data_IF_763584304425
#
_entry.id   IF_763584304425
#
_cell.length_a   1.000
_cell.length_b   1.000
_cell.length_c   1.000
_cell.angle_alpha   90.00
_cell.angle_beta   90.00
_cell.angle_gamma   90.00
#
_symmetry.space_group_name_H-M   'P 1'
#
loop_
_entity.id
_entity.type
_entity.pdbx_description
1 polymer ?
#
# COMPACT_ATOMS: atom_id res chain seq x y z
N UNK A 1 10.95 7.68 41.36
CA UNK A 1 10.34 6.91 40.84
C UNK A 1 8.77 6.99 39.92
N UNK A 2 8.45 7.68 39.25
CA UNK A 2 7.39 7.75 39.07
C UNK A 2 7.24 6.72 37.84
N UNK A 3 6.16 5.83 37.86
CA UNK A 3 5.72 5.19 37.16
C UNK A 3 4.92 5.64 35.98
N UNK A 4 5.26 5.98 34.94
CA UNK A 4 4.19 5.80 33.89
C UNK A 4 4.46 5.08 33.30
N UNK A 5 3.37 4.22 34.05
CA UNK A 5 3.02 3.01 32.66
C UNK A 5 1.83 3.50 32.03
N UNK A 6 2.05 4.18 31.05
CA UNK A 6 1.11 4.55 30.10
C UNK A 6 0.80 3.36 29.81
N UNK A 7 -1.33 3.34 30.33
CA UNK A 7 -2.08 2.52 29.52
C UNK A 7 -1.68 2.13 27.87
N UNK A 8 -1.43 0.64 28.09
CA UNK A 8 -0.62 0.44 26.09
C UNK A 8 -2.00 1.48 24.99
N UNK A 9 -1.59 1.77 24.65
CA UNK A 9 -1.93 2.79 23.55
C UNK A 9 -3.01 1.82 22.72
N UNK A 10 -4.55 1.76 23.36
CA UNK A 10 -5.42 0.75 22.70
C UNK A 10 -5.30 0.27 21.17
N UNK A 11 -4.65 -0.51 20.53
CA UNK A 11 -4.43 -1.36 19.23
C UNK A 11 -6.26 -0.94 18.64
N UNK A 12 -5.48 0.08 17.41
CA UNK A 12 -6.90 0.36 16.45
C UNK A 12 -7.30 -0.99 15.82
N UNK A 13 -8.82 -1.04 15.53
CA UNK A 13 -9.08 -2.04 14.71
C UNK A 13 -9.10 -1.83 13.51
N UNK A 14 -9.51 -2.79 12.27
CA UNK A 14 -9.86 -2.52 11.35
C UNK A 14 -10.34 -1.20 10.48
N UNK A 15 -11.88 -0.76 11.07
CA UNK A 15 -12.23 0.15 10.80
C UNK A 15 -12.07 1.63 11.11
N UNK A 16 -11.53 2.08 12.23
CA UNK A 16 -10.63 2.77 12.54
C UNK A 16 -9.26 3.57 12.01
N UNK A 17 -8.99 2.06 11.65
CA UNK A 17 -7.34 1.90 10.87
C UNK A 17 -7.88 2.69 9.48
N UNK A 18 -8.92 1.92 8.82
CA UNK A 18 -9.62 2.36 7.38
C UNK A 18 -10.00 4.13 7.34
N UNK A 19 -10.64 4.63 8.49
CA UNK A 19 -11.65 5.71 8.63
C UNK A 19 -9.91 6.68 8.76
N UNK A 20 -9.16 6.53 9.11
CA UNK A 20 -7.85 7.44 9.61
C UNK A 20 -7.22 7.33 8.08
N UNK A 21 -6.73 6.06 7.52
CA UNK A 21 -6.09 6.44 6.20
C UNK A 21 -7.21 6.83 5.24
N UNK A 22 -8.51 6.92 5.25
CA UNK A 22 -9.38 7.65 4.07
C UNK A 22 -9.26 9.16 4.13
N UNK A 23 -8.91 9.92 5.60
CA UNK A 23 -8.93 11.45 6.01
C UNK A 23 -7.20 11.40 5.36
N UNK A 24 -6.19 10.85 5.28
CA UNK A 24 -4.90 10.89 5.12
C UNK A 24 -4.84 11.01 3.29
N UNK A 25 -5.75 9.80 2.86
CA UNK A 25 -5.96 10.39 1.17
C UNK A 25 -6.35 11.39 1.23
N UNK A 26 -7.44 11.75 1.59
CA UNK A 26 -7.99 13.27 1.34
C UNK A 26 -7.50 14.22 1.53
N UNK A 27 -6.35 14.37 2.48
CA UNK A 27 -5.82 15.53 2.98
C UNK A 27 -4.39 15.21 1.43
N UNK A 28 -3.98 14.24 1.48
CA UNK A 28 -3.11 14.06 0.11
C UNK A 28 -3.53 14.66 -0.96
N UNK A 29 -4.92 14.24 -1.42
CA UNK A 29 -5.41 14.65 -2.71
C UNK A 29 -5.61 16.39 -2.59
N UNK A 30 -5.89 16.89 -1.45
CA UNK A 30 -6.23 18.39 -1.26
C UNK A 30 -4.70 18.86 -1.47
N UNK A 31 -3.60 18.07 -0.95
CA UNK A 31 -2.33 18.86 -1.16
C UNK A 31 -2.18 19.19 -2.62
N UNK A 32 -2.15 17.74 -3.33
CA UNK A 32 -1.74 17.89 -4.71
C UNK A 32 -2.25 19.05 -5.41
N UNK A 33 -3.83 18.62 -5.42
CA UNK A 33 -4.64 19.93 -6.14
C UNK A 33 -4.02 21.34 -5.91
N UNK A 34 -3.49 21.39 -4.05
CA UNK A 34 -2.98 23.25 -3.99
C UNK A 34 -1.61 22.84 -4.85
N UNK A 35 -0.82 22.12 -5.02
CA UNK A 35 0.37 21.79 -5.55
C UNK A 35 0.21 22.35 -7.22
N UNK A 36 -0.77 21.49 -7.47
CA UNK A 36 -0.96 21.70 -9.61
C UNK A 36 -1.58 23.26 -9.59
N UNK A 37 -2.62 24.13 -8.50
CA UNK A 37 -2.96 24.95 -8.95
C UNK A 37 -2.07 26.39 -8.54
N UNK A 38 -1.07 26.23 -7.63
CA UNK A 38 -0.26 26.82 -7.34
C UNK A 38 1.28 26.85 -7.92
N UNK A 39 1.80 26.05 -8.94
CA UNK A 39 2.58 25.15 -8.86
C UNK A 39 4.05 26.32 -9.49
N UNK A 40 3.45 28.05 -10.21
CA UNK A 40 4.03 28.75 -10.77
C UNK A 40 3.99 29.90 -9.66
N UNK A 41 3.43 29.60 -8.05
CA UNK A 41 3.35 30.53 -7.54
C UNK A 41 4.62 30.55 -6.30
N UNK A 42 5.44 31.75 -6.56
CA UNK A 42 6.61 32.62 -5.54
C UNK A 42 6.00 31.43 -4.02
N UNK A 43 4.89 32.00 -3.60
CA UNK A 43 4.38 31.65 -2.45
C UNK A 43 3.57 30.05 -1.68
N UNK A 44 3.95 29.61 -3.25
CA UNK A 44 3.05 28.27 -2.73
C UNK A 44 2.88 27.81 -1.72
N UNK A 45 4.13 27.14 -1.12
CA UNK A 45 4.10 26.72 0.08
C UNK A 45 3.61 27.13 1.73
N UNK A 46 3.37 28.84 1.68
CA UNK A 46 2.94 29.58 2.38
C UNK A 46 1.45 29.50 2.25
N UNK A 47 0.94 28.90 0.89
CA UNK A 47 -0.73 29.24 0.44
C UNK A 47 -0.79 28.10 0.92
N UNK A 48 -0.66 26.71 0.50
CA UNK A 48 -0.45 25.13 0.97
C UNK A 48 -0.73 25.15 2.47
N UNK A 49 0.22 25.52 3.28
CA UNK A 49 0.31 25.25 4.62
C UNK A 49 -0.72 26.34 4.92
N UNK A 50 -1.42 27.23 4.71
CA UNK A 50 -2.30 27.53 5.32
C UNK A 50 -3.73 27.06 4.73
N UNK A 51 -3.78 27.22 3.92
CA UNK A 51 -4.84 26.16 3.11
C UNK A 51 -4.94 24.21 3.74
N UNK A 52 -3.89 24.42 4.35
CA UNK A 52 -3.88 22.85 4.81
C UNK A 52 -4.15 22.91 6.24
N UNK A 53 -3.91 24.14 6.73
CA UNK A 53 -4.18 24.15 8.94
C UNK A 53 -3.04 23.63 9.24
N UNK A 54 -1.51 23.82 8.68
CA UNK A 54 -0.68 23.92 8.91
C UNK A 54 0.39 25.36 8.88
N UNK A 55 -0.66 26.06 9.46
CA UNK A 55 0.48 27.23 9.64
C UNK A 55 1.25 27.47 11.06
N UNK A 56 1.26 26.05 11.39
CA UNK A 56 1.89 26.20 12.79
C UNK A 56 3.63 26.02 12.08
N UNK A 57 3.29 25.20 10.95
CA UNK A 57 4.94 24.81 10.21
C UNK A 57 5.77 26.08 9.56
N UNK A 58 5.15 27.44 8.96
CA UNK A 58 5.44 28.38 8.88
C UNK A 58 6.18 28.90 9.42
N UNK A 59 5.76 28.98 11.04
CA UNK A 59 6.43 29.62 11.97
C UNK A 59 7.97 28.81 12.90
N UNK A 60 7.58 27.43 11.93
CA UNK A 60 8.86 26.39 12.39
C UNK A 60 10.14 26.71 11.66
N UNK A 61 10.73 27.84 11.81
CA UNK A 61 12.10 28.46 11.33
C UNK A 61 12.94 26.87 10.82
N UNK A 62 12.72 25.80 11.39
CA UNK A 62 13.76 24.38 11.52
C UNK A 62 12.87 23.23 10.93
N UNK A 63 12.39 23.51 9.50
CA UNK A 63 12.39 22.13 8.60
C UNK A 63 13.19 21.22 9.09
N UNK A 64 14.38 21.36 9.38
CA UNK A 64 16.06 20.71 9.85
C UNK A 64 16.13 19.90 10.73
N UNK A 65 15.37 20.28 11.90
CA UNK A 65 15.52 20.24 13.49
C UNK A 65 14.34 18.93 13.58
N UNK A 66 13.67 18.65 13.00
CA UNK A 66 12.61 17.69 13.47
C UNK A 66 12.75 16.41 12.71
N UNK A 67 13.68 16.21 11.60
CA UNK A 67 14.96 15.05 11.06
C UNK A 67 15.67 14.91 12.25
N UNK A 68 15.38 14.04 12.98
CA UNK A 68 16.51 13.49 13.90
C UNK A 68 17.70 13.26 12.82
N UNK A 69 18.86 13.74 13.09
CA UNK A 69 19.83 13.26 12.44
C UNK A 69 19.96 11.59 12.16
N UNK A 70 19.86 11.41 11.20
CA UNK A 70 20.16 9.84 10.79
C UNK A 70 21.92 9.79 11.03
N UNK A 71 21.85 9.12 12.51
CA UNK A 71 23.14 8.69 13.24
C UNK A 71 24.17 8.81 11.78
N UNK A 72 25.38 9.25 11.51
CA UNK A 72 26.14 9.16 10.72
C UNK A 72 27.38 8.64 11.10
N UNK A 73 26.99 7.54 11.35
CA UNK A 73 27.54 5.99 11.85
C UNK A 73 26.86 4.91 12.33
N UNK A 74 26.06 4.77 11.46
CA UNK A 74 25.04 3.40 12.09
C UNK A 74 24.71 2.74 10.60
N UNK A 75 26.08 3.01 9.57
CA UNK A 75 26.31 1.24 8.85
C UNK A 75 27.76 1.49 8.40
N UNK A 76 28.43 1.22 10.19
CA UNK A 76 29.56 -0.25 9.64
C UNK A 76 29.03 -1.29 9.36
N UNK A 77 29.21 -1.38 7.96
CA UNK A 77 29.16 -3.32 8.60
C UNK A 77 30.01 -3.79 9.26
N UNK A 78 29.65 -4.16 10.78
CA UNK A 78 30.04 -4.71 11.38
C UNK A 78 30.15 -6.35 10.29
N UNK A 79 30.52 -6.92 9.73
CA UNK A 79 30.67 -8.45 9.23
C UNK A 79 31.16 -9.31 10.68
N UNK A 80 29.48 -9.29 11.04
CA UNK A 80 29.66 -10.93 12.02
C UNK A 80 29.08 -12.04 11.02
N UNK A 81 30.29 -12.89 10.99
CA UNK A 81 30.39 -13.77 10.12
C UNK A 81 29.88 -14.87 10.66
N UNK A 82 28.24 -14.69 10.81
CA UNK A 82 27.53 -16.42 11.39
C UNK A 82 26.22 -16.35 10.91
N UNK A 83 25.62 -15.03 9.90
CA UNK A 83 24.15 -14.89 9.93
C UNK A 83 24.04 -14.76 8.67
N UNK A 84 23.67 -16.27 8.17
CA UNK A 84 23.52 -16.67 6.45
C UNK A 84 22.56 -15.82 5.75
N UNK A 85 22.88 -14.90 5.10
CA UNK A 85 22.72 -13.52 4.37
C UNK A 85 20.58 -14.12 3.34
N UNK A 86 21.10 -15.47 3.17
CA UNK A 86 19.86 -16.26 3.20
C UNK A 86 18.79 -15.72 4.23
N UNK A 87 18.52 -15.93 5.10
CA UNK A 87 17.76 -15.55 6.12
C UNK A 87 17.00 -14.04 6.04
N UNK A 88 18.06 -13.14 5.91
CA UNK A 88 17.38 -11.78 5.70
C UNK A 88 16.93 -10.87 4.56
N UNK A 89 17.12 -12.02 3.06
CA UNK A 89 16.16 -12.02 2.56
C UNK A 89 14.94 -12.46 2.44
N UNK A 90 14.88 -13.56 2.75
CA UNK A 90 13.37 -14.49 3.12
C UNK A 90 12.34 -13.59 4.00
N UNK A 91 12.72 -12.38 5.24
CA UNK A 91 12.13 -11.93 5.81
C UNK A 91 11.44 -10.62 5.46
N UNK A 92 11.97 -10.08 4.03
CA UNK A 92 11.34 -8.51 3.19
C UNK A 92 9.96 -9.20 2.31
N UNK A 93 9.22 -8.59 2.70
CA UNK A 93 8.08 -8.31 1.74
C UNK A 93 7.94 -8.85 0.08
N UNK A 94 8.78 -8.25 -0.27
CA UNK A 94 9.23 -8.98 -1.88
C UNK A 94 9.84 -10.16 -2.22
N UNK A 95 10.19 -11.08 -0.68
CA UNK A 95 9.86 -12.64 -0.42
C UNK A 95 8.63 -13.74 -0.88
N UNK A 96 7.51 -12.63 -0.42
CA UNK A 96 5.91 -13.47 -0.07
C UNK A 96 5.57 -13.42 -1.60
N UNK A 97 4.90 -14.98 -1.63
CA UNK A 97 4.91 -15.21 -2.93
C UNK A 97 3.16 -14.91 -3.32
N UNK A 98 2.55 -14.19 -2.23
CA UNK A 98 1.84 -13.24 -3.31
C UNK A 98 2.22 -12.15 -3.52
N UNK A 99 3.12 -11.57 -2.97
CA UNK A 99 3.55 -10.01 -3.58
C UNK A 99 3.64 -10.60 -5.10
N UNK A 100 5.15 -11.25 -5.11
CA UNK A 100 5.60 -12.16 -6.13
C UNK A 100 4.09 -12.19 -7.60
N UNK A 101 3.05 -12.97 -7.30
CA UNK A 101 1.91 -13.31 -8.13
C UNK A 101 1.59 -11.67 -8.16
N UNK A 102 1.30 -10.71 -7.40
CA UNK A 102 1.07 -9.37 -8.03
C UNK A 102 1.66 -8.60 -8.83
N UNK A 103 2.72 -8.75 -8.32
CA UNK A 103 4.44 -7.91 -9.34
C UNK A 103 4.46 -8.65 -10.50
N UNK A 104 4.46 -9.85 -10.92
CA UNK A 104 4.93 -10.92 -11.76
C UNK A 104 3.45 -10.07 -13.01
N UNK A 105 2.30 -10.32 -12.26
CA UNK A 105 1.02 -9.91 -12.86
C UNK A 105 1.04 -8.12 -13.30
N UNK A 106 1.18 -7.19 -12.71
CA UNK A 106 1.63 -5.95 -13.68
C UNK A 106 3.03 -6.24 -14.81
N UNK A 107 4.15 -6.69 -14.54
CA UNK A 107 4.65 -7.25 -15.43
C UNK A 107 4.11 -7.93 -16.43
N UNK A 108 3.24 -8.45 -16.85
CA UNK A 108 2.15 -9.54 -17.51
C UNK A 108 1.32 -8.34 -18.64
N UNK A 109 0.67 -7.52 -17.81
CA UNK A 109 0.04 -6.06 -18.26
C UNK A 109 1.03 -5.15 -18.80
N UNK A 110 1.85 -5.04 -18.10
CA UNK A 110 3.22 -3.95 -19.33
C UNK A 110 3.46 -4.62 -20.64
N UNK A 111 3.56 -5.82 -20.50
CA UNK A 111 3.86 -6.85 -21.84
C UNK A 111 2.89 -6.90 -23.02
N UNK A 112 1.15 -6.67 -22.02
CA UNK A 112 0.45 -6.80 -22.84
C UNK A 112 0.18 -5.19 -23.59
N UNK A 113 0.50 -3.98 -22.69
CA UNK A 113 0.71 -2.90 -23.67
C UNK A 113 1.71 -2.54 -24.50
N UNK A 114 2.95 -2.95 -24.31
CA UNK A 114 4.33 -3.15 -25.46
C UNK A 114 3.55 -3.43 -26.39
N UNK A 115 2.60 -4.68 -26.75
CA UNK A 115 2.82 -5.19 -27.77
C UNK A 115 1.47 -4.67 -28.48
N UNK A 116 0.43 -3.64 -28.15
CA UNK A 116 -0.66 -3.13 -28.45
C UNK A 116 -0.51 -1.83 -28.22
N UNK A 117 -0.58 -1.17 -29.18
CA UNK A 117 -0.33 0.77 -28.88
C UNK A 117 -1.51 1.51 -28.99
N UNK A 118 -2.44 0.37 -29.26
CA UNK A 118 -3.90 1.31 -29.08
C UNK A 118 -4.71 1.14 -27.62
N UNK A 119 -3.47 0.06 -26.26
CA UNK A 119 -4.48 0.10 -25.33
C UNK A 119 -4.20 0.88 -24.90
N UNK A 120 -3.02 2.11 -24.45
CA UNK A 120 -3.12 3.10 -23.32
C UNK A 120 -4.39 4.23 -24.60
N UNK A 121 -4.70 4.25 -25.14
CA UNK A 121 -6.05 5.08 -25.56
C UNK A 121 -7.11 4.60 -25.01
N UNK A 122 -7.59 3.30 -24.10
CA UNK A 122 -8.69 2.27 -24.13
C UNK A 122 -8.64 3.27 -22.32
N UNK A 123 -10.13 3.53 -21.98
CA UNK A 123 -9.91 4.02 -20.73
C UNK A 123 -9.91 2.35 -19.68
N UNK A 124 -10.69 1.60 -20.46
CA UNK A 124 -10.50 0.56 -19.51
C UNK A 124 -9.45 -0.39 -19.54
N UNK A 125 -8.73 -0.10 -20.24
CA UNK A 125 -7.00 -1.00 -20.14
C UNK A 125 -6.36 -0.09 -19.35
N UNK A 126 -6.25 1.05 -19.63
CA UNK A 126 -5.61 2.40 -18.48
C UNK A 126 -6.16 2.03 -16.74
N UNK A 127 -7.15 1.86 -16.85
CA UNK A 127 -7.95 1.42 -15.64
C UNK A 127 -7.58 -0.13 -15.07
N UNK A 128 -7.33 -1.47 -15.84
CA UNK A 128 -6.72 -2.51 -15.80
C UNK A 128 -5.50 -2.17 -14.97
N UNK A 129 -4.24 -1.52 -15.82
CA UNK A 129 -3.03 -0.98 -15.36
C UNK A 129 -3.09 -0.79 -13.99
N UNK A 130 -3.71 0.50 -14.26
CA UNK A 130 -3.75 1.40 -13.01
C UNK A 130 -3.95 0.54 -11.44
N UNK A 131 -5.23 -0.28 -11.88
CA UNK A 131 -5.87 -0.73 -10.26
C UNK A 131 -4.94 -2.02 -9.85
N UNK A 132 -4.37 -2.35 -10.83
CA UNK A 132 -3.50 -3.83 -10.85
C UNK A 132 -2.26 -3.21 -10.08
N UNK A 133 -1.36 -2.08 -10.76
CA UNK A 133 -0.42 -1.47 -9.95
C UNK A 133 -0.30 -0.99 -8.40
N UNK A 134 -2.25 -0.39 -8.47
CA UNK A 134 -2.62 0.18 -6.77
C UNK A 134 -2.77 -1.09 -6.26
N UNK A 135 -2.85 -1.97 -6.61
CA UNK A 135 -3.18 -3.26 -5.64
C UNK A 135 -1.90 -3.76 -5.19
N UNK A 136 -0.97 -3.78 -6.18
CA UNK A 136 0.33 -4.51 -5.91
C UNK A 136 0.91 -3.30 -4.58
N UNK A 137 0.94 -1.76 -5.00
CA UNK A 137 1.06 -1.08 -3.80
C UNK A 137 0.53 -1.06 -2.53
N UNK A 138 -0.82 -1.03 -2.27
CA UNK A 138 -1.45 -1.68 -1.27
C UNK A 138 -1.01 -3.11 -0.42
N UNK A 139 -0.73 -3.55 -1.39
CA UNK A 139 -0.20 -5.00 -1.00
C UNK A 139 0.97 -4.96 -0.02
N UNK A 140 2.52 -4.22 -0.63
CA UNK A 140 3.30 -4.07 -0.33
C UNK A 140 3.18 -3.43 1.06
N UNK A 141 2.58 -2.53 1.39
CA UNK A 141 2.16 -1.75 2.41
C UNK A 141 1.55 -2.47 3.45
N UNK A 142 0.99 -3.35 2.90
CA UNK A 142 0.65 -4.27 4.60
C UNK A 142 1.66 -5.32 4.64
N UNK A 143 2.40 -5.54 3.98
CA UNK A 143 3.52 -6.89 4.30
C UNK A 143 4.81 -6.21 4.55
N UNK A 144 4.87 -4.74 4.57
CA UNK A 144 5.84 -4.00 5.06
C UNK A 144 5.52 -3.62 6.73
N UNK A 145 4.59 -3.92 7.16
CA UNK A 145 3.92 -3.53 8.36
C UNK A 145 4.53 -4.35 9.48
N UNK A 146 5.18 -4.34 10.56
CA UNK A 146 5.90 -5.13 11.30
C UNK A 146 4.59 -5.90 12.05
N UNK A 147 4.22 -7.42 11.53
CA UNK A 147 2.84 -7.71 11.33
C UNK A 147 2.31 -8.04 12.61
N UNK A 148 2.37 -7.71 13.84
CA UNK A 148 1.63 -8.13 15.21
C UNK A 148 1.44 -7.02 16.13
N UNK A 149 1.63 -5.77 15.84
CA UNK A 149 1.27 -4.38 16.49
C UNK A 149 0.35 -3.62 16.01
N UNK A 150 0.49 -4.26 14.65
CA UNK A 150 -0.51 -3.10 13.51
C UNK A 150 -1.66 -4.02 12.60
N UNK A 151 -2.27 -5.17 13.09
CA UNK A 151 -2.93 -6.12 12.65
C UNK A 151 -4.44 -5.43 11.86
N UNK A 152 -4.47 -4.41 12.62
CA UNK A 152 -5.48 -3.66 11.99
C UNK A 152 -5.31 -2.54 10.56
N UNK A 153 -4.25 -2.13 10.98
CA UNK A 153 -3.64 -1.43 9.47
C UNK A 153 -3.43 -2.35 8.34
N UNK A 154 -2.87 -2.98 8.40
CA UNK A 154 -2.27 -4.59 7.50
C UNK A 154 -3.65 -5.02 6.78
N UNK A 155 -4.86 -5.43 7.76
CA UNK A 155 -5.82 -5.75 7.43
C UNK A 155 -6.85 -4.53 6.31
N UNK A 156 -6.62 -3.40 6.73
CA UNK A 156 -7.41 -1.89 6.32
C UNK A 156 -6.76 -2.01 4.82
N UNK A 157 -4.94 -2.26 4.78
CA UNK A 157 -4.30 -2.29 3.20
C UNK A 157 -4.75 -3.72 2.43
N UNK A 158 -4.92 -4.23 2.73
CA UNK A 158 -5.49 -6.07 2.49
C UNK A 158 -6.96 -5.67 2.03
N UNK A 159 -7.86 -5.01 2.27
CA UNK A 159 -8.95 -4.60 2.00
C UNK A 159 -8.97 -3.57 0.56
N UNK A 160 -8.21 -2.65 0.84
CA UNK A 160 -7.64 -1.46 -0.24
C UNK A 160 -7.33 -2.40 -1.45
N UNK A 161 -6.47 -3.23 -1.07
CA UNK A 161 -5.38 -4.33 -2.65
C UNK A 161 -6.56 -4.81 -2.89
N UNK A 162 -7.53 -5.87 -2.03
CA UNK A 162 -9.22 -5.87 -2.25
C UNK A 162 -9.66 -5.63 -3.13
N UNK A 163 -10.11 -4.45 -3.11
CA UNK A 163 -10.94 -3.17 -3.48
C UNK A 163 -10.30 -2.63 -5.02
N UNK A 164 -9.18 -2.73 -5.42
CA UNK A 164 -7.91 -2.59 -6.51
C UNK A 164 -8.47 -3.75 -7.39
N UNK A 165 -7.53 -4.54 -6.47
CA UNK A 165 -7.83 -5.82 -7.83
C UNK A 165 -9.04 -6.14 -8.40
N UNK A 166 -9.98 -6.38 -7.76
CA UNK A 166 -11.59 -5.90 -8.04
C UNK A 166 -11.84 -5.17 -8.90
N UNK A 167 -11.33 -3.77 -9.28
CA UNK A 167 -11.97 -2.89 -10.04
C UNK A 167 -10.75 -3.41 -11.47
N UNK A 168 -9.99 -4.08 -11.17
CA UNK A 168 -8.79 -4.34 -11.73
C UNK A 168 -9.56 -5.53 -12.73
N UNK A 169 -9.85 -6.49 -12.31
CA UNK A 169 -10.91 -7.21 -12.93
C UNK A 169 -11.75 -7.00 -13.46
N UNK A 170 -12.85 -6.21 -13.57
CA UNK A 170 -14.27 -6.01 -13.66
C UNK A 170 -13.66 -5.01 -15.40
N UNK A 171 -12.33 -4.49 -15.30
CA UNK A 171 -11.73 -3.31 -16.62
C UNK A 171 -11.31 -4.66 -17.49
N UNK A 172 -10.49 -5.54 -16.75
CA UNK A 172 -10.24 -6.70 -17.63
C UNK A 172 -11.47 -7.15 -18.53
N UNK A 173 -12.91 -7.30 -17.82
CA UNK A 173 -13.69 -7.84 -18.64
C UNK A 173 -14.49 -6.77 -19.37
N UNK A 174 -14.13 -5.74 -19.26
CA UNK A 174 -14.41 -4.81 -20.75
C UNK A 174 -13.66 -5.14 -21.53
N UNK A 175 -12.88 -5.01 -21.30
CA UNK A 175 -11.31 -4.98 -22.64
C UNK A 175 -11.95 -6.00 -23.32
N UNK A 176 -12.08 -7.04 -22.94
CA UNK A 176 -12.05 -8.46 -23.13
C UNK A 176 -13.22 -8.23 -24.28
N UNK A 177 -14.49 -6.88 -24.36
CA UNK A 177 -15.86 -6.88 -25.37
C UNK A 177 -15.28 -6.05 -26.19
N UNK A 178 -14.12 -5.53 -25.94
CA UNK A 178 -13.48 -4.21 -27.77
C UNK A 178 -12.54 -5.52 -28.62
N UNK A 179 -12.81 -5.57 -29.52
CA UNK A 179 -12.81 -6.54 -30.83
C UNK A 179 -11.43 -5.80 -31.07
N UNK A 180 -10.38 -6.85 -31.09
CA UNK A 180 -9.07 -6.78 -31.85
C UNK A 180 -7.91 -6.23 -30.20
N UNK A 181 -8.43 -5.77 -29.18
CA UNK A 181 -7.45 -5.60 -28.40
C UNK A 181 -6.91 -6.42 -27.47
N UNK A 182 -7.85 -7.72 -26.91
CA UNK A 182 -6.77 -8.52 -26.28
C UNK A 182 -8.29 -9.88 -26.79
N UNK A 183 -6.80 -10.36 -27.24
CA UNK A 183 -7.33 -12.30 -27.42
C UNK A 183 -7.90 -13.37 -26.48
N UNK A 184 -8.53 -13.81 -26.68
CA UNK A 184 -9.27 -14.93 -25.87
C UNK A 184 -8.12 -15.81 -24.74
N UNK A 185 -7.22 -16.00 -25.12
CA UNK A 185 -6.24 -16.59 -25.05
C UNK A 185 -5.38 -16.05 -23.40
N UNK A 186 -5.32 -14.37 -24.29
CA UNK A 186 -4.57 -13.29 -23.49
C UNK A 186 -5.70 -13.20 -22.32
N UNK A 187 -6.67 -13.05 -22.65
CA UNK A 187 -7.72 -12.65 -21.58
C UNK A 187 -7.85 -13.72 -20.24
N UNK A 188 -7.69 -15.05 -20.84
CA UNK A 188 -7.76 -16.60 -20.35
C UNK A 188 -6.24 -16.61 -19.37
N UNK A 189 -5.25 -15.79 -19.63
CA UNK A 189 -4.17 -15.91 -18.79
C UNK A 189 -4.22 -14.66 -17.71
N UNK A 190 -4.85 -13.44 -18.38
CA UNK A 190 -4.90 -12.24 -17.40
C UNK A 190 -5.77 -12.93 -16.37
N UNK A 191 -7.37 -13.64 -16.70
CA UNK A 191 -8.09 -13.47 -15.36
C UNK A 191 -7.61 -14.71 -13.99
N UNK A 192 -6.67 -15.62 -15.09
CA UNK A 192 -6.41 -16.60 -13.94
C UNK A 192 -5.13 -15.80 -12.94
N UNK A 193 -4.23 -14.69 -13.20
CA UNK A 193 -3.38 -14.14 -12.78
C UNK A 193 -4.09 -13.17 -11.69
N UNK A 194 -5.36 -12.26 -12.24
CA UNK A 194 -6.06 -11.85 -11.67
C UNK A 194 -6.53 -12.53 -10.37
N UNK A 195 -7.50 -13.68 -10.25
CA UNK A 195 -7.67 -14.09 -9.72
C UNK A 195 -6.93 -14.82 -8.42
N UNK A 196 -5.70 -15.53 -8.95
CA UNK A 196 -4.80 -15.97 -8.44
C UNK A 196 -4.52 -15.12 -7.12
N UNK A 197 -4.33 -13.65 -7.30
CA UNK A 197 -3.64 -12.76 -6.39
C UNK A 197 -4.91 -11.94 -5.39
N UNK A 198 -6.46 -11.96 -6.12
CA UNK A 198 -7.30 -11.61 -5.31
C UNK A 198 -7.65 -13.05 -4.31
N UNK A 199 -7.28 -14.35 -4.71
CA UNK A 199 -7.68 -15.28 -3.61
C UNK A 199 -6.52 -15.44 -2.72
N UNK A 200 -5.53 -15.07 -2.88
CA UNK A 200 -4.37 -14.83 -1.79
C UNK A 200 -4.73 -14.05 -0.97
N UNK A 201 -5.18 -12.68 -1.40
CA UNK A 201 -5.78 -11.51 -0.35
C UNK A 201 -6.27 -11.61 0.42
N UNK A 202 -7.55 -12.52 0.28
CA UNK A 202 -8.91 -13.04 0.59
C UNK A 202 -8.16 -14.29 1.37
N UNK A 203 -7.26 -14.81 1.55
CA UNK A 203 -6.48 -15.57 1.76
C UNK A 203 -6.01 -15.29 3.43
N UNK A 204 -4.81 -14.37 3.12
CA UNK A 204 -4.16 -13.84 3.79
C UNK A 204 -4.94 -12.65 4.93
N UNK A 205 -5.96 -12.07 4.40
CA UNK A 205 -6.75 -11.26 5.67
C UNK A 205 -7.58 -12.00 6.15
N UNK A 206 -7.94 -13.13 6.18
CA UNK A 206 -8.17 -14.54 6.80
C UNK A 206 -7.54 -14.46 7.98
N UNK A 207 -6.31 -14.76 7.72
CA UNK A 207 -5.13 -14.67 8.55
C UNK A 207 -5.11 -13.87 9.92
N UNK A 208 -4.85 -12.82 9.38
CA UNK A 208 -4.72 -11.84 9.97
C UNK A 208 -5.75 -11.52 10.97
N UNK A 209 -7.05 -11.55 10.07
CA UNK A 209 -8.23 -11.63 11.29
C UNK A 209 -8.38 -12.58 11.88
N UNK A 210 -8.02 -14.14 11.82
CA UNK A 210 -7.80 -15.14 12.96
C UNK A 210 -7.03 -14.10 13.94
N UNK A 211 -5.81 -13.81 13.53
CA UNK A 211 -5.04 -13.34 14.74
C UNK A 211 -5.45 -12.07 15.75
N UNK A 212 -6.16 -11.25 15.14
CA UNK A 212 -6.96 -10.59 15.61
C UNK A 212 -7.79 -11.09 16.64
N UNK A 213 -8.38 -11.87 16.26
CA UNK A 213 -9.62 -12.53 17.44
C UNK A 213 -8.80 -13.30 18.49
N UNK A 214 -7.53 -13.79 18.03
CA UNK A 214 -6.78 -14.46 19.16
C UNK A 214 -6.40 -13.65 19.81
N UNK A 215 -5.90 -12.39 19.83
CA UNK A 215 -5.49 -11.58 20.36
C UNK A 215 -5.54 -10.17 21.35
N UNK A 216 -7.10 -9.77 20.97
CA UNK A 216 -8.14 -8.60 20.79
C UNK A 216 -9.81 -9.84 21.36
N UNK A 217 -9.83 -10.54 21.10
CA UNK A 217 -10.77 -11.11 21.07
C UNK A 217 -11.87 -11.49 22.99
N UNK A 218 -12.83 -11.55 23.20
CA UNK A 218 -13.52 -11.66 24.35
C UNK A 218 -12.96 -12.49 25.44
N UNK A 219 -12.22 -13.85 24.65
CA UNK A 219 -11.21 -14.88 25.32
C UNK A 219 -9.60 -14.51 25.81
N UNK A 220 -8.97 -13.22 25.15
CA UNK A 220 -7.96 -12.81 25.45
C UNK A 220 -8.05 -11.95 26.84
N UNK A 221 -9.20 -12.11 27.63
CA UNK A 221 -9.64 -11.14 28.64
C UNK A 221 -9.53 -11.60 30.02
N UNK A 222 -9.86 -13.02 29.66
CA UNK A 222 -9.63 -14.28 31.03
C UNK A 222 -8.16 -14.29 31.11
N UNK A 223 -7.65 -13.71 31.91
CA UNK A 223 -6.10 -13.60 32.61
C UNK A 223 -5.84 -13.19 33.58
#
# INVERSE_FOLDING_TARGET
MAGYEGEPERAWDEYQWERFLQQQEGKAEKYMQLLEEYLDDPQRDEIIAREMGWTQLLDAKDWNAELDPLPDGAVTEEDDPGIDEASRSADTFEGHDLYRAAFALTIWIDHLFDRNASLPNEPAAVKLATQAALANAKLAAALSSDGLSEIGMTIAYLKRALKAITISMDAAAQLRKIAGLVTRSQYAVLRQRLFQVRDGIVTLMGKYRGEWRRRFGPESFRG
#
